data_IF_031198653695
#
_entry.id   IF_031198653695
#
_cell.length_a   1.000
_cell.length_b   1.000
_cell.length_c   1.000
_cell.angle_alpha   90.00
_cell.angle_beta   90.00
_cell.angle_gamma   90.00
#
_symmetry.space_group_name_H-M   'P 1'
#
loop_
_entity.id
_entity.type
_entity.pdbx_description
1 polymer ?
#
# COMPACT_ATOMS: atom_id res chain seq x y z
N UNK A 1 9.07 -9.31 -1.46
CA UNK A 1 9.69 -10.18 -2.07
C UNK A 1 10.11 -11.33 -0.91
N UNK A 2 11.10 -10.90 0.13
CA UNK A 2 11.38 -11.49 1.36
C UNK A 2 10.23 -12.30 1.98
N UNK A 3 9.56 -11.46 2.33
CA UNK A 3 8.47 -11.87 3.02
C UNK A 3 6.95 -13.04 2.93
N UNK A 4 7.10 -13.06 1.39
CA UNK A 4 6.73 -14.33 0.43
C UNK A 4 7.01 -15.49 1.14
N UNK A 5 7.81 -15.62 1.85
CA UNK A 5 8.79 -17.32 1.82
C UNK A 5 8.01 -17.32 3.43
N UNK A 6 7.35 -16.57 4.28
CA UNK A 6 6.83 -16.46 5.67
C UNK A 6 5.51 -16.62 5.44
N UNK A 7 4.63 -15.94 4.33
CA UNK A 7 3.40 -15.36 4.57
C UNK A 7 2.73 -17.23 4.56
N UNK A 8 2.04 -17.24 5.79
CA UNK A 8 1.54 -19.48 5.31
C UNK A 8 0.37 -19.53 6.92
N UNK A 9 -0.53 -20.31 6.58
CA UNK A 9 -1.09 -20.42 7.89
C UNK A 9 -0.18 -20.60 9.25
N UNK A 10 -0.45 -20.29 10.53
CA UNK A 10 -0.17 -20.49 11.48
C UNK A 10 1.24 -19.24 12.05
N UNK A 11 1.35 -18.31 11.18
CA UNK A 11 2.50 -17.13 11.10
C UNK A 11 1.45 -16.24 11.61
N UNK A 12 2.32 -15.72 12.62
CA UNK A 12 1.85 -14.40 13.19
C UNK A 12 2.06 -13.40 12.61
N UNK A 13 1.49 -12.18 12.12
CA UNK A 13 1.48 -10.73 11.59
C UNK A 13 2.99 -10.38 12.75
N UNK A 14 2.87 -10.51 13.71
CA UNK A 14 4.46 -9.89 14.62
C UNK A 14 5.43 -10.53 14.50
N UNK A 15 5.72 -11.77 13.99
CA UNK A 15 6.61 -12.29 13.45
C UNK A 15 7.05 -11.75 12.10
N UNK A 16 6.21 -11.47 10.68
CA UNK A 16 6.32 -10.90 10.07
C UNK A 16 7.12 -9.37 10.55
N UNK A 17 6.72 -8.65 10.72
CA UNK A 17 7.46 -7.45 11.31
C UNK A 17 9.06 -7.71 11.78
N UNK A 18 8.89 -8.73 12.62
CA UNK A 18 10.26 -8.66 13.13
C UNK A 18 11.55 -9.38 11.73
N UNK A 19 10.80 -9.85 10.93
CA UNK A 19 11.41 -10.45 9.95
C UNK A 19 11.60 -9.42 8.67
N UNK A 20 10.33 -8.41 8.60
CA UNK A 20 10.74 -7.17 7.91
C UNK A 20 11.61 -6.44 8.54
N UNK A 21 11.82 -6.10 9.21
CA UNK A 21 12.54 -5.16 10.64
C UNK A 21 14.04 -5.57 9.94
N UNK A 22 14.06 -6.65 10.66
CA UNK A 22 15.82 -7.43 9.88
C UNK A 22 16.29 -7.10 9.27
N UNK A 23 15.64 -7.51 7.94
CA UNK A 23 15.55 -7.58 6.54
C UNK A 23 16.40 -5.76 6.17
N UNK A 24 15.34 -4.74 6.21
CA UNK A 24 15.36 -3.44 6.26
C UNK A 24 16.77 -2.78 6.92
N UNK A 25 17.38 -3.29 8.12
CA UNK A 25 18.19 -3.10 8.90
C UNK A 25 19.81 -3.68 8.30
N UNK A 26 19.74 -5.14 7.70
CA UNK A 26 20.56 -5.40 7.16
C UNK A 26 20.94 -4.94 5.84
N UNK A 27 20.30 -3.96 5.29
CA UNK A 27 20.15 -3.19 4.06
C UNK A 27 20.52 -1.78 4.29
N UNK A 28 21.01 -1.64 5.12
CA UNK A 28 21.60 -0.15 5.83
C UNK A 28 20.50 0.96 5.29
N UNK A 29 18.99 0.37 5.12
CA UNK A 29 17.33 1.34 5.45
C UNK A 29 17.21 1.23 7.14
N UNK A 30 16.28 2.62 6.53
CA UNK A 30 15.33 2.76 8.11
C UNK A 30 14.30 2.58 7.56
N UNK A 31 13.28 1.63 8.97
CA UNK A 31 11.68 1.60 8.38
C UNK A 31 11.15 2.89 8.87
N UNK A 32 10.38 3.62 7.76
CA UNK A 32 10.12 4.95 8.39
C UNK A 32 8.78 4.87 8.74
N UNK A 33 7.73 3.73 9.35
CA UNK A 33 6.81 3.55 9.98
C UNK A 33 6.89 3.75 11.18
N UNK A 34 7.92 3.00 11.69
CA UNK A 34 8.08 2.41 13.34
C UNK A 34 8.54 4.02 14.10
N UNK A 35 7.85 4.38 14.75
CA UNK A 35 7.65 5.44 15.60
C UNK A 35 7.19 6.96 14.48
N UNK A 36 6.23 6.94 13.29
CA UNK A 36 5.62 7.47 12.38
C UNK A 36 4.26 8.47 13.94
N UNK A 37 4.34 9.85 13.44
CA UNK A 37 3.40 10.47 14.46
C UNK A 37 1.82 9.76 14.70
N UNK A 38 0.92 9.53 15.61
CA UNK A 38 0.33 9.61 15.17
C UNK A 38 -0.64 10.85 16.06
N UNK A 39 -1.06 11.74 15.82
CA UNK A 39 -1.84 12.95 16.46
C UNK A 39 -3.07 12.64 17.42
N UNK A 40 -3.82 11.05 17.52
CA UNK A 40 -4.82 10.88 18.23
C UNK A 40 -3.84 9.44 19.25
N UNK A 41 -2.69 9.73 19.46
CA UNK A 41 -2.22 8.44 19.85
C UNK A 41 -1.09 8.11 19.77
N UNK A 42 -0.25 6.89 20.54
CA UNK A 42 0.66 7.00 20.12
C UNK A 42 1.92 6.27 18.98
N UNK A 43 2.82 6.70 18.78
CA UNK A 43 3.22 6.89 17.47
C UNK A 43 3.43 5.35 17.07
N UNK A 44 2.98 4.83 15.52
CA UNK A 44 2.91 3.62 15.15
C UNK A 44 4.29 2.42 15.82
N UNK A 45 3.61 1.58 16.24
CA UNK A 45 4.61 0.39 16.87
C UNK A 45 5.73 -0.05 16.11
N UNK A 46 5.24 -0.19 14.78
CA UNK A 46 5.85 -1.18 14.39
C UNK A 46 6.44 -1.20 12.88
N UNK A 47 7.60 -1.57 12.22
CA UNK A 47 8.43 -1.26 10.71
C UNK A 47 7.46 -1.46 9.36
N UNK A 48 6.33 -2.46 9.42
CA UNK A 48 5.88 -2.75 8.25
C UNK A 48 3.84 -2.48 8.95
N UNK A 49 3.37 -2.11 8.31
CA UNK A 49 1.22 -2.56 8.57
C UNK A 49 1.30 -3.80 7.97
N UNK A 50 0.33 -4.39 8.80
CA UNK A 50 -0.09 -5.49 8.40
C UNK A 50 -1.64 -5.95 8.65
N UNK A 51 -2.53 -5.84 7.14
CA UNK A 51 -3.68 -5.62 7.49
C UNK A 51 -4.52 -6.67 7.14
N UNK A 52 -4.97 -7.44 7.76
CA UNK A 52 -5.99 -8.76 7.44
C UNK A 52 -7.32 -8.69 6.95
N UNK A 53 -7.73 -9.35 6.04
CA UNK A 53 -8.75 -9.35 5.41
C UNK A 53 -9.63 -8.08 5.28
N UNK A 54 -10.52 -8.00 6.55
CA UNK A 54 -11.55 -6.55 6.48
C UNK A 54 -10.85 -5.51 7.08
N UNK A 55 -9.02 -5.56 7.70
CA UNK A 55 -8.49 -4.64 8.03
C UNK A 55 -7.88 -4.11 6.58
N UNK A 56 -7.93 -2.26 5.90
CA UNK A 56 -7.96 -2.43 4.34
C UNK A 56 -5.95 -1.72 4.42
N UNK A 57 -5.98 -1.09 5.82
CA UNK A 57 -4.37 -0.49 5.76
C UNK A 57 -4.28 -0.25 6.92
N UNK A 58 -2.94 -0.06 7.42
CA UNK A 58 -2.42 0.25 8.54
C UNK A 58 -2.97 -0.57 9.79
N UNK A 59 -2.97 -2.12 9.34
CA UNK A 59 -3.16 -2.71 10.21
C UNK A 59 -1.73 -3.17 11.07
N UNK A 60 -1.95 -2.76 12.54
CA UNK A 60 -0.86 -3.21 13.20
C UNK A 60 -0.45 -4.22 13.69
N UNK A 61 0.92 -4.82 13.25
CA UNK A 61 1.49 -6.23 13.50
C UNK A 61 1.49 -6.60 15.37
N UNK A 62 0.90 -7.82 15.70
CA UNK A 62 0.85 -8.48 16.63
C UNK A 62 1.06 -10.09 16.58
N UNK A 63 1.90 -10.31 17.79
CA UNK A 63 2.29 -11.97 18.24
C UNK A 63 1.10 -12.64 18.00
N UNK A 64 -0.21 -12.17 18.51
CA UNK A 64 -1.87 -12.64 18.89
C UNK A 64 -2.26 -12.70 17.39
N UNK A 65 -2.03 -12.18 16.39
CA UNK A 65 -3.06 -12.26 15.04
C UNK A 65 -2.37 -13.37 13.74
N UNK A 66 -2.66 -14.47 14.23
CA UNK A 66 -2.20 -15.50 13.58
C UNK A 66 -2.65 -15.69 11.96
N UNK A 67 -2.19 -15.93 10.95
CA UNK A 67 -2.46 -15.94 10.06
C UNK A 67 -3.53 -17.59 9.64
N UNK A 68 -4.60 -18.00 8.65
CA UNK A 68 -5.46 -18.31 8.80
C UNK A 68 -5.59 -18.97 6.88
N UNK A 69 -5.45 -20.58 6.82
CA UNK A 69 -5.89 -20.61 5.79
C UNK A 69 -6.95 -19.87 5.26
N UNK A 70 -6.82 -19.27 4.18
CA UNK A 70 -7.85 -18.76 3.57
C UNK A 70 -7.97 -16.91 3.56
N UNK A 71 -7.12 -16.49 4.60
CA UNK A 71 -7.06 -15.02 4.58
C UNK A 71 -6.01 -14.38 3.59
N UNK A 72 -6.33 -13.24 3.63
CA UNK A 72 -5.29 -12.23 2.92
C UNK A 72 -4.85 -11.18 4.10
N UNK A 73 -3.50 -11.09 3.63
CA UNK A 73 -2.53 -9.54 4.10
C UNK A 73 -2.12 -8.96 3.48
N UNK A 74 -2.11 -7.77 3.38
CA UNK A 74 -2.09 -6.53 2.75
C UNK A 74 -0.81 -5.93 3.81
N UNK A 75 0.72 -6.55 3.36
CA UNK A 75 1.84 -5.82 3.88
C UNK A 75 2.61 -4.67 3.21
N UNK A 76 2.56 -3.68 3.70
CA UNK A 76 2.99 -1.82 3.34
C UNK A 76 3.82 -1.77 4.51
N UNK A 77 4.95 -1.25 3.42
CA UNK A 77 6.66 -0.96 4.19
C UNK A 77 7.00 -0.21 3.48
N UNK A 78 7.53 1.09 4.29
CA UNK A 78 7.92 2.23 4.06
C UNK A 78 9.38 2.12 4.46
N UNK A 79 10.17 2.45 3.78
CA UNK A 79 11.98 2.69 4.27
C UNK A 79 12.59 3.93 3.46
N UNK A 80 13.44 4.43 4.30
CA UNK A 80 14.70 5.30 4.17
C UNK A 80 15.84 5.11 3.60
N UNK A 81 16.46 4.89 2.65
CA UNK A 81 17.50 4.18 2.47
C UNK A 81 18.71 5.83 1.81
N UNK A 82 20.24 6.17 1.85
CA UNK A 82 20.41 7.24 1.40
C UNK A 82 19.78 8.44 1.45
N UNK A 83 18.81 8.73 2.13
CA UNK A 83 18.28 10.03 2.26
C UNK A 83 17.42 9.96 1.49
N UNK A 84 16.62 8.72 0.56
CA UNK A 84 15.36 9.08 0.21
C UNK A 84 14.57 7.96 0.67
N UNK A 85 13.37 8.50 0.60
CA UNK A 85 11.77 7.52 0.82
C UNK A 85 11.58 6.67 -0.36
N UNK A 86 11.37 5.39 0.20
CA UNK A 86 10.59 4.33 -0.89
C UNK A 86 9.36 3.63 -0.21
N UNK A 87 8.35 3.30 -1.05
CA UNK A 87 7.15 3.15 -0.20
C UNK A 87 6.82 1.63 -1.41
N UNK A 88 6.10 0.46 -1.01
CA UNK A 88 5.15 -0.38 -1.20
C UNK A 88 4.94 -1.14 -0.54
N UNK A 89 3.58 -1.62 -0.83
CA UNK A 89 2.69 -2.57 -0.51
C UNK A 89 2.35 -3.84 -1.07
N UNK A 90 1.77 -4.89 -0.90
CA UNK A 90 1.54 -5.94 -1.95
C UNK A 90 0.37 -6.72 -0.69
N UNK A 91 -0.70 -7.54 -1.59
CA UNK A 91 -1.53 -7.96 -0.94
C UNK A 91 -0.96 -9.55 -1.22
N UNK A 92 -0.97 -10.31 -0.23
CA UNK A 92 -0.84 -11.86 0.14
C UNK A 92 -1.96 -12.79 -0.14
N UNK A 93 -2.19 -13.70 -0.95
CA UNK A 93 -3.18 -15.07 -0.04
C UNK A 93 -2.31 -15.99 0.89
N UNK A 94 -3.04 -16.47 2.06
CA UNK A 94 -2.82 -17.16 3.07
C UNK A 94 -3.68 -18.46 2.75
N UNK A 95 -2.71 -19.41 1.50
CA UNK A 95 -2.89 -20.68 0.90
C UNK A 95 -4.07 -20.60 0.39
N UNK A 96 -4.96 -21.25 -0.08
CA UNK A 96 -6.46 -21.09 -1.24
C UNK A 96 -6.90 -19.76 -0.45
N UNK A 97 -7.52 -18.53 -1.48
CA UNK A 97 -8.62 -18.22 -0.82
C UNK A 97 -9.84 -18.37 -2.40
N UNK A 98 -10.73 -17.95 -2.35
CA UNK A 98 -11.61 -17.74 -2.87
C UNK A 98 -11.41 -16.70 -4.41
N UNK A 99 -12.57 -17.60 -5.25
CA UNK A 99 -12.61 -16.77 -6.80
C UNK A 99 -12.51 -15.53 -6.59
N UNK A 100 -13.62 -15.22 -5.98
CA UNK A 100 -14.23 -13.51 -5.56
C UNK A 100 -13.06 -12.98 -5.07
N UNK A 101 -12.11 -12.95 -3.83
CA UNK A 101 -11.34 -12.29 -3.50
C UNK A 101 -9.79 -12.67 -4.20
N UNK A 102 -9.44 -14.00 -5.10
CA UNK A 102 -8.50 -13.65 -6.50
C UNK A 102 -9.13 -12.92 -7.50
N UNK A 103 -10.25 -12.49 -7.64
CA UNK A 103 -10.72 -11.19 -8.03
C UNK A 103 -10.82 -10.07 -8.04
N UNK A 104 -10.73 -9.55 -6.98
CA UNK A 104 -10.87 -8.37 -5.98
C UNK A 104 -9.62 -8.22 -6.16
N UNK A 105 -8.29 -9.18 -5.71
CA UNK A 105 -7.03 -8.67 -5.69
C UNK A 105 -6.44 -8.73 -7.48
N UNK A 106 -7.05 -9.09 -8.18
CA UNK A 106 -6.39 -8.86 -9.32
C UNK A 106 -7.05 -7.71 -10.12
N UNK A 107 -8.16 -7.30 -9.74
CA UNK A 107 -8.63 -5.80 -10.26
C UNK A 107 -7.91 -4.77 -9.94
N UNK A 108 -7.47 -4.91 -8.43
CA UNK A 108 -7.15 -4.02 -7.72
C UNK A 108 -5.49 -3.36 -8.23
N UNK A 109 -4.77 -5.14 -8.34
CA UNK A 109 -3.62 -4.92 -8.93
C UNK A 109 -3.57 -4.31 -10.41
N UNK A 110 -4.44 -4.31 -11.23
CA UNK A 110 -5.01 -4.09 -12.99
C UNK A 110 -5.03 -2.51 -12.51
N UNK A 111 -6.02 -2.07 -11.73
CA UNK A 111 -6.14 -0.83 -11.33
C UNK A 111 -5.15 0.49 -10.95
N UNK A 112 -3.72 -0.65 -10.29
CA UNK A 112 -2.60 0.23 -10.38
C UNK A 112 -1.94 0.54 -11.31
N UNK A 113 -1.75 -0.87 -12.36
CA UNK A 113 -1.05 -0.60 -13.59
C UNK A 113 -1.57 0.18 -14.64
N UNK A 114 -3.07 0.55 -14.95
CA UNK A 114 -3.92 1.52 -15.81
C UNK A 114 -3.61 2.97 -15.42
N UNK A 115 -3.39 2.96 -13.89
CA UNK A 115 -3.12 4.26 -13.27
C UNK A 115 -1.83 4.71 -13.64
N UNK A 116 -0.36 3.91 -13.46
CA UNK A 116 0.91 4.23 -13.96
C UNK A 116 0.67 4.94 -15.16
N UNK A 117 0.25 3.96 -15.89
CA UNK A 117 -0.49 4.20 -17.76
C UNK A 117 -0.03 5.56 -17.89
N UNK A 118 -0.79 6.26 -16.54
CA UNK A 118 -1.11 7.30 -17.22
C UNK A 118 -0.80 8.32 -17.02
N UNK A 119 0.41 8.09 -15.47
CA UNK A 119 0.75 8.92 -14.67
C UNK A 119 2.14 9.35 -15.34
N UNK A 120 1.79 10.34 -16.58
CA UNK A 120 2.68 10.62 -17.52
C UNK A 120 2.82 12.27 -17.22
N UNK A 121 3.75 13.10 -17.88
CA UNK A 121 3.68 14.46 -17.80
C UNK A 121 3.27 15.00 -18.86
N UNK A 122 2.05 16.17 -18.46
CA UNK A 122 1.37 16.64 -18.90
C UNK A 122 -0.24 16.26 -18.56
N UNK A 123 -0.65 14.72 -17.63
CA UNK A 123 -1.37 14.79 -17.03
C UNK A 123 -1.95 15.19 -15.55
N UNK A 124 -2.71 15.08 -15.07
CA UNK A 124 -2.83 15.61 -13.80
C UNK A 124 -3.64 14.15 -12.58
N UNK A 125 -3.44 14.40 -11.42
CA UNK A 125 -3.31 13.33 -10.87
C UNK A 125 -5.23 13.38 -10.88
N UNK A 126 -5.89 13.89 -10.77
CA UNK A 126 -7.28 13.24 -11.18
C UNK A 126 -7.54 12.35 -12.18
N UNK A 127 -6.45 12.47 -13.27
CA UNK A 127 -6.53 11.21 -14.52
C UNK A 127 -5.88 9.92 -13.79
N UNK A 128 -5.25 9.81 -12.85
CA UNK A 128 -4.77 8.52 -12.25
C UNK A 128 -6.41 8.22 -11.72
N UNK A 129 -6.92 9.31 -10.59
CA UNK A 129 -7.67 9.16 -9.45
C UNK A 129 -9.07 8.18 -10.70
N UNK A 130 -9.07 9.07 -11.46
CA UNK A 130 -10.34 8.72 -12.08
C UNK A 130 -9.98 7.30 -13.05
N UNK A 131 -8.78 6.92 -13.46
CA UNK A 131 -8.75 5.49 -13.65
C UNK A 131 -9.02 4.22 -13.15
N UNK A 132 -8.22 4.36 -11.53
CA UNK A 132 -8.51 3.75 -10.54
C UNK A 132 -9.85 3.26 -10.67
N UNK A 133 -10.53 4.67 -10.41
CA UNK A 133 -11.74 4.35 -9.68
C UNK A 133 -13.57 3.96 -11.18
N UNK A 134 -12.76 4.22 -12.29
CA UNK A 134 -13.33 3.66 -13.74
C UNK A 134 -13.35 2.07 -13.69
N UNK A 135 -12.04 1.93 -13.50
CA UNK A 135 -11.29 0.20 -13.78
C UNK A 135 -12.39 -0.19 -12.35
N UNK A 136 -12.42 -0.55 -11.22
CA UNK A 136 -12.40 -1.01 -10.22
C UNK A 136 -13.92 -0.68 -9.68
N UNK A 137 -14.66 0.18 -10.35
CA UNK A 137 -16.55 0.31 -10.08
C UNK A 137 -16.96 -1.02 -11.54
N UNK A 138 -16.55 -0.70 -12.50
CA UNK A 138 -16.82 -1.37 -13.72
C UNK A 138 -16.75 -2.94 -12.99
N UNK A 139 -16.44 -3.74 -12.05
CA UNK A 139 -16.44 -4.75 -11.53
C UNK A 139 -17.39 -4.81 -10.63
N UNK A 140 -17.72 -3.52 -9.79
CA UNK A 140 -18.78 -4.00 -8.69
C UNK A 140 -17.81 -3.27 -7.68
N UNK A 141 -16.21 -3.19 -7.54
CA UNK A 141 -16.36 -2.91 -6.00
C UNK A 141 -15.97 -1.36 -6.11
N UNK A 142 -15.75 -0.97 -4.50
CA UNK A 142 -15.33 0.32 -4.16
C UNK A 142 -14.30 0.95 -4.01
N UNK A 143 -14.28 2.16 -3.60
CA UNK A 143 -12.97 2.91 -3.46
C UNK A 143 -13.33 3.82 -2.45
N UNK A 144 -12.21 3.33 -1.50
CA UNK A 144 -12.00 4.20 -0.34
C UNK A 144 -10.94 5.93 -0.60
N UNK A 145 -12.47 6.91 -0.22
CA UNK A 145 -12.09 8.00 -0.24
C UNK A 145 -11.30 8.62 1.02
N UNK A 146 -11.07 7.70 1.97
CA UNK A 146 -10.79 8.94 3.33
C UNK A 146 -9.05 9.10 2.83
N UNK A 147 -8.78 7.82 2.28
CA UNK A 147 -6.77 7.60 2.17
C UNK A 147 -6.59 8.35 0.61
N UNK A 148 -5.40 8.28 0.36
CA UNK A 148 -4.53 8.78 -0.91
C UNK A 148 -3.34 8.08 -1.53
N UNK A 149 -2.90 8.36 -2.27
CA UNK A 149 -1.62 8.27 -2.48
C UNK A 149 -0.74 9.05 -2.39
N UNK A 150 0.39 9.72 -2.92
CA UNK A 150 1.03 11.21 -1.89
C UNK A 150 2.26 11.14 -2.62
N UNK A 151 3.17 12.48 -3.25
CA UNK A 151 4.69 12.40 -3.65
C UNK A 151 5.45 11.67 -2.59
N UNK A 152 6.20 11.10 -2.84
CA UNK A 152 7.20 11.02 -1.91
C UNK A 152 8.47 11.14 -2.49
N UNK A 153 9.83 10.98 -1.65
CA UNK A 153 11.23 11.51 -1.94
C UNK A 153 12.15 11.61 -0.92
N UNK A 154 12.47 12.82 -0.14
CA UNK A 154 13.16 12.87 0.94
C UNK A 154 12.66 12.61 1.96
N UNK A 155 11.11 12.90 2.21
CA UNK A 155 10.45 12.67 2.97
C UNK A 155 8.99 11.44 2.86
N UNK A 156 8.81 11.04 3.46
CA UNK A 156 8.02 9.50 2.83
C UNK A 156 6.65 9.94 2.53
N UNK A 157 5.95 11.49 2.77
CA UNK A 157 4.74 12.48 1.92
C UNK A 157 4.80 13.32 2.02
N UNK A 158 4.91 13.47 0.93
CA UNK A 158 5.27 14.91 -0.44
C UNK A 158 3.63 15.09 -1.09
N UNK A 159 3.95 16.53 -1.31
CA UNK A 159 2.65 16.99 -2.57
C UNK A 159 3.40 16.28 -3.61
N UNK A 160 2.10 16.15 -4.46
CA UNK A 160 0.69 16.19 -4.34
C UNK A 160 0.16 15.30 -4.11
N UNK A 161 -1.30 15.04 -3.20
CA UNK A 161 -2.27 13.98 -2.65
C UNK A 161 -2.71 13.29 -3.92
N UNK A 162 -2.71 11.92 -4.54
CA UNK A 162 -3.33 11.19 -5.46
C UNK A 162 -4.03 10.11 -4.82
N UNK A 163 -5.40 10.88 -5.11
CA UNK A 163 -6.48 10.49 -4.92
C UNK A 163 -6.97 8.67 -5.34
N UNK A 164 -7.41 8.04 -5.22
CA UNK A 164 -8.16 6.51 -5.96
C UNK A 164 -8.81 7.10 -6.93
N UNK A 165 -9.84 8.18 -6.83
CA UNK A 165 -11.14 8.29 -7.36
C UNK A 165 -10.88 9.59 -7.76
N UNK A 166 -11.57 10.38 -8.72
CA UNK A 166 -11.58 11.95 -9.30
C UNK A 166 -12.25 12.45 -10.84
N UNK A 167 -11.73 13.18 -10.86
CA UNK A 167 -12.05 14.15 -12.45
C UNK A 167 -11.20 14.01 -13.51
N UNK A 168 -11.19 13.48 -14.29
CA UNK A 168 -10.41 14.15 -15.73
C UNK A 168 -9.81 15.13 -15.83
N UNK A 169 -8.66 15.70 -15.92
CA UNK A 169 -7.96 16.90 -16.01
C UNK A 169 -8.47 17.54 -15.40
N UNK A 170 -8.15 17.41 -13.60
CA UNK A 170 -8.53 17.69 -12.58
C UNK A 170 -7.07 17.58 -11.72
N UNK A 171 -6.94 18.96 -10.74
CA UNK A 171 -6.34 18.53 -9.65
C UNK A 171 -4.44 19.06 -9.99
N UNK A 172 -3.22 18.59 -9.64
CA UNK A 172 -2.17 18.90 -9.34
C UNK A 172 -1.59 17.91 -11.33
N UNK A 173 -0.53 19.26 -11.34
CA UNK A 173 -0.10 18.80 -12.97
C UNK A 173 1.07 17.85 -12.60
N UNK A 174 1.10 17.20 -13.18
CA UNK A 174 2.30 15.85 -13.49
C UNK A 174 3.32 16.26 -14.03
N UNK A 175 4.80 16.77 -13.41
CA UNK A 175 5.94 17.49 -14.29
C UNK A 175 6.91 15.64 -14.41
N UNK A 176 8.25 16.01 -15.13
CA UNK A 176 9.04 15.27 -14.99
C UNK A 176 10.39 15.50 -13.25
N UNK A 177 10.75 14.27 -13.15
CA UNK A 177 10.98 13.99 -11.94
C UNK A 177 10.51 13.98 -10.35
N UNK A 178 8.69 14.36 -10.90
CA UNK A 178 8.20 13.58 -9.69
C UNK A 178 8.27 11.71 -9.79
N UNK A 179 8.67 11.88 -8.16
CA UNK A 179 8.23 10.53 -7.37
C UNK A 179 6.82 10.31 -6.94
N UNK A 180 6.13 9.68 -6.91
CA UNK A 180 4.98 8.94 -7.05
C UNK A 180 4.61 7.70 -6.38
N UNK A 181 3.65 7.87 -4.82
CA UNK A 181 3.03 6.51 -4.60
C UNK A 181 1.71 6.37 -4.89
N UNK A 182 1.04 5.66 -5.40
CA UNK A 182 0.17 5.15 -6.09
C UNK A 182 -0.16 3.94 -5.60
N UNK A 183 -1.70 4.51 -4.84
CA UNK A 183 -2.08 2.80 -3.79
C UNK A 183 -3.28 3.07 -4.00
N UNK A 184 -3.83 2.17 -4.64
CA UNK A 184 -5.67 1.92 -4.78
C UNK A 184 -5.72 0.95 -4.05
N UNK A 185 -6.86 1.61 -3.16
CA UNK A 185 -7.40 0.67 -1.45
C UNK A 185 -8.96 0.52 -1.63
N UNK A 186 -9.02 -0.51 -2.34
CA UNK A 186 -10.26 -1.62 -2.69
C UNK A 186 -10.73 -2.28 -2.04
N UNK A 187 -12.56 -1.77 -1.82
CA UNK A 187 -13.29 -2.61 -1.35
C UNK A 187 -14.49 -3.05 -2.40
#
# INVERSE_FOLDING_TARGET
AELFKYIKPGVSTGHLDKIAEQFIRDNNAIPTFKGFPNPYGSPFPASICTSVNACVVHGIPSDKQILQEGDIVSIDCGVKLEGFCGDSAYTFCVGEVSPQVKQLLKVTKESLYKAIEVAITGKRVGDIGYTVQEYCESYGYGIVRELTGHGIGRDMHEDPCIPNYGKRNNGALLKNGMCLSIEPMVT
#
